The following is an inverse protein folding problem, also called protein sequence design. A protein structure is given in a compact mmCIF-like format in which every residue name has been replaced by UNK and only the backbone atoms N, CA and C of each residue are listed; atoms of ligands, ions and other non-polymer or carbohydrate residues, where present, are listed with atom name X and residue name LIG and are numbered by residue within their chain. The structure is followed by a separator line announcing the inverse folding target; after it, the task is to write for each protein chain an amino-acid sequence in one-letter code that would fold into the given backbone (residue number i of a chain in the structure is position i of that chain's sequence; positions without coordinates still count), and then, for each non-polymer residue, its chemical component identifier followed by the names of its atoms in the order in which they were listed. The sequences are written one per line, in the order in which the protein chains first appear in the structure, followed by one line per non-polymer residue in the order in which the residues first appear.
data_IF_472094031307
#
_entry.id   IF_472094031307
#
_cell.length_a   1.000
_cell.length_b   1.000
_cell.length_c   1.000
_cell.angle_alpha   90.00
_cell.angle_beta   90.00
_cell.angle_gamma   90.00
#
_symmetry.space_group_name_H-M   'P 1'
#
loop_
_entity.id
_entity.type
_entity.pdbx_description
1 polymer ?
#
# COMPACT_ATOMS: atom_id res chain seq x y z
N UNK A 1 11.45 -7.68 14.67
CA UNK A 1 10.60 -6.94 14.24
C UNK A 1 9.48 -7.27 15.43
N UNK A 2 9.05 -6.35 15.95
CA UNK A 2 8.23 -5.92 17.01
C UNK A 2 6.51 -5.37 15.75
N UNK A 3 5.59 -5.76 15.88
CA UNK A 3 4.91 -4.95 15.32
C UNK A 3 3.35 -4.59 16.17
N UNK A 4 2.69 -3.43 16.38
CA UNK A 4 2.06 -2.71 17.11
C UNK A 4 0.74 -2.28 16.41
N UNK A 5 -0.40 -2.77 16.37
CA UNK A 5 -1.68 -3.11 15.75
C UNK A 5 -2.61 -1.86 16.75
N UNK A 6 -2.58 -0.38 16.32
CA UNK A 6 -3.67 0.24 17.08
C UNK A 6 -4.42 0.32 17.36
N UNK A 7 -5.22 0.21 18.53
CA UNK A 7 -6.56 0.05 18.83
C UNK A 7 -7.38 1.54 18.24
N UNK A 8 -7.29 1.56 16.55
CA UNK A 8 -8.02 3.13 16.51
C UNK A 8 -9.32 3.17 16.49
N UNK A 9 -9.84 1.34 16.39
CA UNK A 9 -11.68 1.43 16.82
C UNK A 9 -11.82 2.35 17.83
N UNK A 10 -11.22 2.31 18.98
CA UNK A 10 -12.02 2.85 20.20
C UNK A 10 -11.69 4.01 19.91
N UNK A 11 -10.70 4.86 19.34
CA UNK A 11 -10.16 6.16 19.30
C UNK A 11 -10.83 6.68 18.12
N UNK A 12 -11.53 6.07 16.96
CA UNK A 12 -12.33 6.58 15.90
C UNK A 12 -13.92 6.69 17.22
N UNK A 13 -14.43 5.33 17.63
CA UNK A 13 -15.35 5.70 18.44
C UNK A 13 -15.54 7.54 18.95
N UNK A 14 -14.64 7.50 19.66
CA UNK A 14 -14.75 8.57 20.54
C UNK A 14 -14.30 10.25 19.70
N UNK A 15 -13.13 10.11 18.33
CA UNK A 15 -13.16 10.97 17.66
C UNK A 15 -14.57 11.28 17.25
N UNK A 16 -15.70 10.74 16.86
CA UNK A 16 -16.52 10.54 16.06
C UNK A 16 -17.63 11.34 17.22
N UNK A 17 -17.19 10.85 18.52
CA UNK A 17 -18.36 11.52 19.55
C UNK A 17 -17.83 13.15 20.41
N UNK A 18 -16.94 13.45 19.52
CA UNK A 18 -16.41 14.58 19.77
C UNK A 18 -16.91 16.04 18.89
N UNK A 19 -17.11 17.04 19.37
CA UNK A 19 -17.44 18.46 18.97
C UNK A 19 -16.47 18.40 17.81
N UNK A 20 -17.03 18.65 16.59
CA UNK A 20 -16.18 19.22 15.08
C UNK A 20 -14.96 19.85 15.27
N UNK A 21 -15.08 20.61 16.16
CA UNK A 21 -13.77 21.78 16.53
C UNK A 21 -12.65 20.69 17.28
N UNK A 22 -12.77 19.82 18.07
CA UNK A 22 -12.04 18.78 18.20
C UNK A 22 -11.37 17.66 17.79
N UNK A 23 -12.06 17.15 16.99
CA UNK A 23 -11.38 16.18 16.42
C UNK A 23 -10.66 16.33 15.30
N UNK A 24 -10.24 16.86 15.33
CA UNK A 24 -8.89 17.02 14.29
C UNK A 24 -7.77 16.97 15.28
N UNK A 25 -7.05 17.29 16.67
CA UNK A 25 -6.52 17.22 17.79
C UNK A 25 -6.92 15.81 18.19
N UNK A 26 -8.18 14.77 18.02
CA UNK A 26 -7.94 13.43 18.45
C UNK A 26 -7.12 13.01 16.99
N UNK A 27 -7.79 13.19 16.03
CA UNK A 27 -6.83 12.51 15.15
C UNK A 27 -5.33 12.39 15.24
N UNK A 28 -4.85 13.59 15.46
CA UNK A 28 -3.61 13.99 15.80
C UNK A 28 -2.76 12.71 16.66
N UNK A 29 -3.69 12.99 17.88
CA UNK A 29 -3.16 11.92 19.17
C UNK A 29 -3.51 10.10 18.43
N UNK A 30 -4.52 9.98 17.55
CA UNK A 30 -4.21 8.65 17.25
C UNK A 30 -3.32 8.35 15.84
N UNK A 31 -2.94 9.35 15.57
CA UNK A 31 -1.68 9.65 13.80
C UNK A 31 0.00 9.50 14.98
N UNK A 32 -0.08 9.98 16.34
CA UNK A 32 1.06 10.56 16.44
C UNK A 32 1.69 9.29 16.65
N UNK A 33 1.97 7.81 16.94
CA UNK A 33 2.66 6.35 16.26
C UNK A 33 3.37 7.17 15.12
N UNK A 34 2.66 7.00 14.05
CA UNK A 34 3.16 7.59 13.05
C UNK A 34 4.04 8.17 12.66
N UNK A 35 2.91 9.46 12.80
CA UNK A 35 4.04 10.89 12.75
C UNK A 35 5.14 11.15 13.10
N UNK A 36 5.56 10.38 14.37
CA UNK A 36 6.77 10.33 14.51
C UNK A 36 7.86 9.87 14.06
N UNK A 37 7.17 8.45 13.65
CA UNK A 37 8.54 7.75 12.56
C UNK A 37 8.75 8.51 10.77
N UNK A 38 7.34 8.95 10.55
CA UNK A 38 7.31 9.26 9.16
C UNK A 38 7.70 10.70 9.14
N UNK A 39 7.85 11.41 10.02
CA UNK A 39 8.41 12.96 9.29
C UNK A 39 9.94 12.67 9.71
N UNK A 40 10.78 11.52 10.44
CA UNK A 40 11.98 11.55 9.98
C UNK A 40 12.67 11.52 8.44
N UNK A 41 11.43 11.06 8.00
CA UNK A 41 11.73 11.17 6.25
C UNK A 41 11.14 11.97 5.58
N UNK A 42 10.90 13.46 6.43
CA UNK A 42 10.39 14.41 6.05
C UNK A 42 8.66 14.56 5.08
N UNK A 43 7.97 13.32 5.45
CA UNK A 43 6.26 13.30 5.53
C UNK A 43 5.97 14.73 6.64
N UNK A 44 5.07 15.51 5.98
CA UNK A 44 4.52 16.50 6.70
C UNK A 44 3.05 16.08 8.00
N UNK A 45 2.30 17.04 8.03
CA UNK A 45 1.43 16.54 9.29
C UNK A 45 0.39 15.81 8.49
N UNK A 46 0.22 14.17 9.34
CA UNK A 46 -0.80 13.33 8.77
C UNK A 46 -1.98 14.02 8.70
N UNK A 47 -2.46 14.97 9.45
CA UNK A 47 -3.77 15.12 9.79
C UNK A 47 -4.15 16.31 8.80
N UNK A 48 -3.22 16.98 7.97
CA UNK A 48 -3.70 17.86 6.70
C UNK A 48 -3.64 16.43 5.66
N UNK A 49 -3.04 15.69 5.58
CA UNK A 49 -2.86 14.75 4.25
C UNK A 49 -4.14 13.88 4.56
N UNK A 50 -4.76 13.48 6.11
CA UNK A 50 -5.85 12.88 6.05
C UNK A 50 -7.13 13.63 5.51
N UNK A 51 -6.95 15.15 5.26
CA UNK A 51 -8.30 15.86 5.04
C UNK A 51 -8.10 16.22 3.60
N UNK A 52 -7.07 16.40 3.25
CA UNK A 52 -6.53 16.62 1.72
C UNK A 52 -6.66 15.44 0.67
N UNK A 53 -6.58 14.30 0.98
CA UNK A 53 -7.19 12.67 0.46
C UNK A 53 -7.71 12.00 1.08
N UNK A 54 -7.96 10.63 1.05
CA UNK A 54 -9.12 10.01 1.27
C UNK A 54 -9.85 10.13 2.34
N UNK A 55 -9.24 10.73 3.80
CA UNK A 55 -9.72 10.36 4.89
C UNK A 55 -11.55 11.07 4.94
N UNK A 56 -12.08 10.32 5.71
CA UNK A 56 -13.48 10.73 6.26
C UNK A 56 -13.20 12.20 6.25
N UNK A 57 -14.61 12.80 6.26
CA UNK A 57 -14.61 14.33 6.68
C UNK A 57 -14.76 14.55 8.07
N UNK A 58 -14.16 15.46 9.00
CA UNK A 58 -13.84 15.63 10.01
C UNK A 58 -14.58 17.36 10.36
N UNK A 59 -15.34 17.88 9.51
CA UNK A 59 -15.93 19.11 9.60
C UNK A 59 -17.45 19.12 10.00
N UNK A 60 -17.81 17.77 9.67
CA UNK A 60 -19.24 17.44 9.94
C UNK A 60 -19.69 16.01 10.69
N UNK A 61 -20.72 15.53 10.91
CA UNK A 61 -21.42 14.79 10.91
C UNK A 61 -22.20 13.97 9.71
N UNK A 62 -21.70 12.78 9.96
CA UNK A 62 -22.43 11.50 9.26
C UNK A 62 -22.26 10.39 9.61
N UNK A 63 -23.97 9.81 9.31
CA UNK A 63 -23.96 8.69 10.66
C UNK A 63 -24.30 7.63 9.85
N UNK A 64 -23.48 7.78 8.63
CA UNK A 64 -22.59 6.43 7.89
C UNK A 64 -21.00 5.75 8.76
N UNK A 65 -20.63 7.09 9.11
CA UNK A 65 -19.25 7.04 9.39
C UNK A 65 -19.68 5.79 10.89
N UNK A 66 -20.42 5.97 11.78
CA UNK A 66 -20.37 5.35 13.25
C UNK A 66 -21.01 4.08 12.71
N UNK A 67 -22.09 3.32 11.63
CA UNK A 67 -22.44 2.31 11.25
C UNK A 67 -20.97 2.08 10.48
N UNK A 68 -20.20 2.46 9.52
CA UNK A 68 -19.26 1.81 9.41
C UNK A 68 -18.07 0.97 10.08
N UNK A 69 -17.87 1.85 11.17
CA UNK A 69 -17.09 1.43 12.63
C UNK A 69 -17.67 0.43 13.47
N UNK A 70 -19.00 0.63 12.93
CA UNK A 70 -19.47 -0.95 13.64
C UNK A 70 -19.53 -2.19 12.90
N UNK A 71 -19.64 -2.28 11.73
CA UNK A 71 -19.71 -2.74 11.21
C UNK A 71 -17.34 -3.69 10.82
N UNK A 72 -17.37 -2.87 10.83
CA UNK A 72 -15.45 -2.84 11.04
C UNK A 72 -15.67 -3.64 12.35
N UNK A 73 -16.06 -3.53 13.60
CA UNK A 73 -15.94 -4.07 14.49
C UNK A 73 -16.33 -5.38 15.22
N UNK A 74 -17.59 -6.00 14.59
CA UNK A 74 -17.79 -6.69 13.82
C UNK A 74 -17.43 -7.57 13.16
N UNK A 75 -16.80 -7.29 12.15
CA UNK A 75 -16.07 -7.79 10.94
C UNK A 75 -14.71 -8.19 11.63
N UNK A 76 -14.13 -7.90 12.61
CA UNK A 76 -13.13 -8.21 13.63
C UNK A 76 -11.96 -7.61 12.85
N UNK A 77 -11.93 -6.32 12.17
CA UNK A 77 -10.66 -6.06 11.50
C UNK A 77 -9.95 -6.08 11.72
N UNK A 78 -9.62 -5.30 13.05
CA UNK A 78 -7.98 -5.05 13.74
C UNK A 78 -7.91 -6.24 13.95
N UNK A 79 -8.15 -7.42 14.84
CA UNK A 79 -7.74 -8.35 14.92
C UNK A 79 -7.23 -9.28 13.86
N UNK A 80 -8.32 -9.44 12.65
CA UNK A 80 -7.76 -10.10 11.44
C UNK A 80 -6.22 -9.52 10.74
N UNK A 81 -6.01 -8.22 11.07
CA UNK A 81 -5.04 -7.08 10.54
C UNK A 81 -4.01 -7.79 11.73
N UNK A 82 -3.83 -7.99 12.74
CA UNK A 82 -2.90 -8.50 14.08
C UNK A 82 -2.35 -9.84 13.43
N UNK A 83 -3.44 -10.72 13.25
CA UNK A 83 -2.87 -12.09 12.91
C UNK A 83 -2.32 -12.35 11.30
N UNK A 84 -2.76 -11.77 10.59
CA UNK A 84 -2.06 -11.52 9.03
C UNK A 84 -0.88 -11.07 9.16
N UNK A 85 -0.59 -9.84 10.20
CA UNK A 85 1.06 -9.45 9.91
C UNK A 85 1.41 -10.18 10.90
N UNK A 86 1.54 -10.91 11.37
CA UNK A 86 1.91 -12.00 12.53
C UNK A 86 2.16 -13.31 11.59
N UNK A 87 1.58 -13.66 10.70
CA UNK A 87 1.61 -14.64 10.07
C UNK A 87 3.08 -14.16 8.82
N UNK A 88 2.78 -13.50 8.05
CA UNK A 88 3.80 -12.51 6.96
C UNK A 88 4.66 -11.88 7.79
N UNK A 89 4.90 -12.12 8.84
CA UNK A 89 6.62 -11.35 9.60
C UNK A 89 6.98 -12.77 9.93
N UNK A 90 6.26 -14.09 10.09
CA UNK A 90 6.85 -15.12 10.48
C UNK A 90 7.22 -15.61 9.13
N UNK A 91 6.34 -15.18 8.13
CA UNK A 91 6.90 -15.69 6.19
C UNK A 91 8.22 -15.30 6.13
N UNK A 92 8.29 -13.64 6.04
CA UNK A 92 9.88 -12.99 5.42
C UNK A 92 10.40 -13.16 6.46
N UNK A 93 10.24 -13.59 7.55
CA UNK A 93 11.62 -14.24 8.59
C UNK A 93 12.03 -15.49 8.36
N UNK A 94 11.40 -15.96 7.51
CA UNK A 94 11.53 -17.37 7.60
C UNK A 94 12.34 -17.55 6.20
N UNK A 95 12.10 -17.05 5.23
CA UNK A 95 12.20 -16.66 3.58
C UNK A 95 13.82 -15.97 3.64
N UNK A 96 13.80 -14.85 4.07
CA UNK A 96 14.96 -13.62 4.14
C UNK A 96 15.19 -13.15 5.67
N UNK A 97 15.65 -14.33 6.08
CA UNK A 97 16.31 -13.75 7.66
C UNK A 97 17.66 -12.77 8.04
N UNK A 98 18.24 -12.56 6.72
CA UNK A 98 19.09 -11.63 6.50
C UNK A 98 18.55 -9.98 6.37
N UNK A 99 17.68 -10.13 6.09
CA UNK A 99 16.44 -9.00 5.40
C UNK A 99 16.79 -7.99 6.93
N UNK A 100 17.46 -6.82 6.76
CA UNK A 100 16.95 -5.75 7.68
C UNK A 100 15.67 -5.65 7.82
N UNK A 101 14.95 -5.15 8.88
CA UNK A 101 13.81 -4.64 9.61
C UNK A 101 13.49 -3.16 10.45
N UNK A 102 12.58 -2.69 10.38
CA UNK A 102 12.28 -2.01 11.71
C UNK A 102 12.24 -2.38 12.71
N UNK A 103 12.98 -1.73 13.70
CA UNK A 103 12.96 -2.49 15.34
C UNK A 103 11.42 -2.59 15.98
N UNK A 104 10.57 -1.45 15.35
CA UNK A 104 8.77 -1.71 15.96
C UNK A 104 8.19 -1.13 14.41
N UNK A 105 6.88 -1.56 14.06
CA UNK A 105 6.27 -1.28 12.81
C UNK A 105 4.90 -0.86 13.64
N UNK A 106 4.31 0.22 13.76
CA UNK A 106 3.48 0.74 13.83
C UNK A 106 2.26 0.42 12.94
N UNK A 107 1.10 0.31 13.23
CA UNK A 107 0.08 0.10 12.30
C UNK A 107 -1.08 0.81 12.83
N UNK A 108 -1.68 1.57 12.19
CA UNK A 108 -2.87 2.65 12.28
C UNK A 108 -3.72 2.37 10.95
N UNK A 109 -5.13 2.00 11.19
CA UNK A 109 -6.13 1.95 10.65
C UNK A 109 -6.90 3.34 10.96
N UNK A 110 -7.65 3.81 9.44
CA UNK A 110 -8.29 4.84 9.84
C UNK A 110 -9.48 4.69 8.85
N UNK A 111 -11.02 5.38 9.22
CA UNK A 111 -11.71 5.32 7.84
C UNK A 111 -11.77 6.28 6.78
N UNK A 112 -11.71 5.70 6.01
CA UNK A 112 -12.14 6.49 4.59
C UNK A 112 -13.27 7.49 4.65
N UNK A 113 -12.96 8.16 3.06
CA UNK A 113 -14.58 9.34 2.86
C UNK A 113 -14.82 8.22 1.88
N UNK A 114 -16.19 7.43 2.27
CA UNK A 114 -17.28 6.79 0.72
C UNK A 114 -17.37 7.41 -0.44
N UNK A 115 -17.57 8.51 -0.33
CA UNK A 115 -17.71 9.89 -1.21
C UNK A 115 -16.27 10.38 -2.17
N UNK A 116 -15.60 10.05 -1.69
CA UNK A 116 -13.89 10.38 -2.75
C UNK A 116 -13.53 9.22 -3.33
N UNK A 117 -13.84 9.53 -4.42
CA UNK A 117 -13.24 9.09 -5.89
C UNK A 117 -12.58 7.84 -5.89
N UNK A 118 -10.97 8.48 -5.36
CA UNK A 118 -9.72 7.25 -5.27
C UNK A 118 -9.81 5.56 -3.92
N UNK A 119 -11.25 6.51 -2.83
CA UNK A 119 -11.50 5.16 -1.92
C UNK A 119 -12.49 4.49 -2.57
N UNK A 120 -13.51 4.69 -4.13
CA UNK A 120 -14.29 3.56 -4.46
C UNK A 120 -13.45 3.48 -5.65
N UNK A 121 -12.23 3.52 -6.27
CA UNK A 121 -11.64 3.65 -7.07
C UNK A 121 -11.04 2.25 -6.59
N UNK A 122 -10.42 1.70 -5.20
CA UNK A 122 -10.04 1.27 -4.46
C UNK A 122 -10.82 0.37 -4.01
N UNK A 123 -12.27 0.09 -4.77
CA UNK A 123 -12.95 -0.80 -4.18
C UNK A 123 -13.30 -0.74 -2.01
N UNK A 124 -12.73 0.84 -1.79
CA UNK A 124 -13.10 0.90 0.05
C UNK A 124 -12.05 0.34 0.45
N UNK A 125 -10.34 0.16 0.44
CA UNK A 125 -9.37 -0.16 0.93
C UNK A 125 -8.18 0.33 0.12
N UNK A 126 -6.79 0.83 1.10
CA UNK A 126 -5.80 0.92 1.04
C UNK A 126 -4.92 1.41 1.73
N UNK A 127 -3.29 0.95 1.58
CA UNK A 127 -2.17 1.21 2.30
C UNK A 127 -1.57 2.23 2.01
N UNK A 128 -0.12 2.57 3.04
CA UNK A 128 0.70 3.01 2.51
C UNK A 128 1.76 2.49 4.02
N UNK A 129 2.69 1.26 3.39
CA UNK A 129 3.75 0.62 4.46
C UNK A 129 5.58 1.01 3.72
N UNK A 130 5.24 1.72 2.43
CA UNK A 130 6.97 1.87 2.27
C UNK A 130 7.48 2.86 2.83
N UNK A 131 7.87 2.99 4.61
CA UNK A 131 8.12 3.57 4.94
C UNK A 131 8.47 2.63 6.41
N UNK A 132 9.93 2.38 6.52
CA UNK A 132 9.95 1.40 7.50
C UNK A 132 9.43 1.98 8.81
N UNK A 133 8.66 0.98 9.77
CA UNK A 133 8.47 1.64 10.74
C UNK A 133 6.45 2.04 11.00
N UNK A 134 6.19 2.45 9.81
CA UNK A 134 4.74 2.68 9.82
C UNK A 134 4.01 2.23 8.60
N UNK A 135 3.06 1.82 9.09
CA UNK A 135 1.99 1.42 8.34
C UNK A 135 0.77 1.91 8.56
N UNK A 136 0.16 2.95 7.78
CA UNK A 136 -1.27 3.75 7.60
C UNK A 136 -2.08 2.90 6.65
N UNK A 137 -3.16 2.20 7.22
CA UNK A 137 -4.38 1.57 6.50
C UNK A 137 -5.17 2.60 6.07
N UNK A 138 -6.10 2.56 5.27
CA UNK A 138 -7.29 3.24 5.13
C UNK A 138 -8.54 2.68 5.02
N UNK A 139 -9.96 2.69 5.15
CA UNK A 139 -11.00 1.74 4.98
C UNK A 139 -12.01 2.13 4.86
N UNK A 140 -13.23 1.99 3.86
CA UNK A 140 -14.31 1.91 3.76
C UNK A 140 -15.43 0.81 3.62
N UNK A 141 -16.40 0.11 4.61
CA UNK A 141 -16.16 -1.32 5.09
C UNK A 141 -17.58 -1.81 3.88
N UNK A 142 -16.87 -1.79 2.73
CA UNK A 142 -17.07 -2.53 1.19
C UNK A 142 -17.29 -3.80 1.46
N UNK A 143 -18.16 -4.57 1.02
CA UNK A 143 -17.96 -6.40 1.38
C UNK A 143 -16.20 -6.55 0.58
N UNK A 144 -15.85 -5.75 -0.49
CA UNK A 144 -14.31 -6.17 -0.53
C UNK A 144 -13.30 -5.68 -0.04
N UNK A 145 -13.36 -4.50 1.00
CA UNK A 145 -12.41 -4.51 1.70
C UNK A 145 -12.74 -5.41 3.13
N UNK A 146 -14.44 -5.25 3.31
CA UNK A 146 -13.96 -5.94 4.32
C UNK A 146 -13.46 -7.77 4.35
N UNK A 147 -13.38 -8.04 3.16
CA UNK A 147 -13.05 -9.12 2.60
C UNK A 147 -11.50 -9.34 2.84
N UNK A 148 -10.54 -8.24 2.39
CA UNK A 148 -9.20 -8.45 2.27
C UNK A 148 -8.47 -7.34 2.85
N UNK A 149 -8.99 -6.44 3.81
CA UNK A 149 -8.07 -5.58 4.34
C UNK A 149 -7.37 -5.65 5.11
N UNK A 150 -6.80 -7.25 5.77
CA UNK A 150 -5.48 -7.70 5.89
C UNK A 150 -4.44 -8.42 5.34
N UNK A 151 -5.08 -8.35 4.05
CA UNK A 151 -3.94 -8.75 3.08
C UNK A 151 -3.53 -7.52 2.73
N UNK A 152 -3.95 -6.19 2.75
CA UNK A 152 -3.59 -4.91 2.45
C UNK A 152 -2.52 -5.02 3.40
N UNK A 153 -2.53 -5.29 4.43
CA UNK A 153 -1.63 -5.09 5.88
C UNK A 153 -0.61 -5.34 5.29
N UNK A 154 -0.69 -6.91 5.06
CA UNK A 154 0.59 -8.20 4.34
C UNK A 154 1.34 -7.33 3.07
N UNK A 155 0.70 -6.78 2.51
CA UNK A 155 1.25 -6.24 1.21
C UNK A 155 1.79 -4.94 1.95
N UNK A 156 1.49 -4.03 2.85
CA UNK A 156 2.15 -2.78 3.42
C UNK A 156 3.26 -3.25 4.15
N UNK A 157 3.35 -4.69 4.56
CA UNK A 157 4.53 -5.08 5.63
C UNK A 157 5.54 -5.34 4.59
N UNK A 158 5.56 -6.26 3.29
CA UNK A 158 6.21 -6.60 2.10
C UNK A 158 7.45 -4.95 2.25
N UNK A 159 6.21 -3.95 1.60
CA UNK A 159 6.92 -2.36 1.35
C UNK A 159 8.06 -2.15 2.85
N UNK A 160 7.38 -2.33 3.83
CA UNK A 160 8.03 -1.71 4.88
C UNK A 160 9.66 -2.78 5.49
N UNK A 161 9.32 -4.08 4.85
CA UNK A 161 10.67 -5.15 4.93
C UNK A 161 11.95 -4.49 3.55
N UNK A 162 11.27 -4.44 2.14
CA UNK A 162 11.48 -3.70 1.65
C UNK A 162 12.36 -2.36 1.16
N UNK A 163 11.84 -1.08 1.68
CA UNK A 163 13.26 -0.42 1.77
C UNK A 163 13.51 0.12 3.10
N UNK A 164 13.59 -1.33 4.19
CA UNK A 164 15.18 -1.78 5.29
C UNK A 164 15.93 -1.97 4.45
N UNK A 165 15.89 -2.74 2.99
CA UNK A 165 16.99 -2.92 2.49
C UNK A 165 17.24 -2.52 1.34
N UNK A 166 15.95 -1.98 0.69
CA UNK A 166 16.58 -1.21 -0.85
C UNK A 166 16.15 0.39 -0.67
N UNK A 167 17.06 1.11 -1.05
CA UNK A 167 17.44 2.22 -0.85
C UNK A 167 15.97 2.97 -2.06
N UNK A 168 15.51 3.93 -1.02
CA UNK A 168 14.07 5.04 -2.09
C UNK A 168 14.41 6.20 -1.92
N UNK A 169 15.19 7.11 -2.91
CA UNK A 169 15.71 8.65 -2.79
C UNK A 169 14.33 8.81 -3.82
N UNK A 170 13.37 9.71 -3.47
CA UNK A 170 12.61 10.41 -4.22
C UNK A 170 13.31 11.08 -5.58
N UNK A 171 14.52 11.48 -5.48
CA UNK A 171 15.06 12.10 -6.48
C UNK A 171 15.32 10.92 -7.78
N UNK A 172 15.90 9.89 -7.18
CA UNK A 172 16.45 9.13 -7.97
C UNK A 172 15.69 7.41 -8.33
N UNK A 173 14.53 7.42 -7.59
CA UNK A 173 13.83 6.27 -7.40
C UNK A 173 13.06 5.92 -9.12
N UNK A 174 13.38 4.66 -9.65
CA UNK A 174 12.89 4.49 -11.14
C UNK A 174 11.53 3.75 -10.79
N UNK A 175 10.97 4.12 -12.17
CA UNK A 175 9.10 3.16 -12.62
C UNK A 175 9.52 1.98 -11.86
N UNK A 176 10.92 1.16 -12.46
CA UNK A 176 11.27 0.08 -11.95
C UNK A 176 10.99 -0.37 -10.51
N UNK A 177 11.89 0.54 -9.61
CA UNK A 177 11.60 0.02 -7.88
C UNK A 177 10.18 0.16 -8.37
N UNK A 178 9.47 1.14 -7.91
CA UNK A 178 8.28 1.21 -7.76
C UNK A 178 7.22 0.06 -8.33
N UNK A 179 7.20 -0.05 -9.49
CA UNK A 179 6.63 -0.82 -10.24
C UNK A 179 7.09 -3.10 -9.59
N UNK A 180 8.08 -3.32 -9.22
CA UNK A 180 8.90 -4.26 -8.72
C UNK A 180 8.31 -4.23 -7.29
N UNK A 181 8.37 -3.20 -6.68
CA UNK A 181 8.12 -3.28 -5.16
C UNK A 181 6.51 -3.62 -5.11
N UNK A 182 5.50 -2.97 -6.07
CA UNK A 182 4.39 -3.35 -5.49
C UNK A 182 4.03 -4.84 -6.29
N UNK A 183 4.87 -4.96 -7.35
CA UNK A 183 4.13 -6.88 -7.82
C UNK A 183 4.84 -7.49 -6.75
N UNK A 184 6.28 -7.34 -5.94
CA UNK A 184 6.58 -8.31 -5.45
C UNK A 184 5.79 -8.42 -3.89
N UNK A 185 5.31 -7.42 -3.26
CA UNK A 185 4.13 -7.35 -2.59
C UNK A 185 2.84 -7.81 -2.93
N UNK A 186 2.27 -8.04 -3.64
CA UNK A 186 1.03 -8.26 -4.62
C UNK A 186 1.06 -10.10 -4.60
N UNK A 187 2.66 -9.90 -5.28
CA UNK A 187 2.76 -12.25 -5.41
C UNK A 187 2.88 -12.59 -3.82
N UNK A 188 3.52 -11.72 -2.65
CA UNK A 188 3.67 -12.30 -1.23
C UNK A 188 2.16 -12.53 -0.78
N UNK A 189 1.48 -11.13 -0.86
CA UNK A 189 -0.08 -11.54 -0.79
C UNK A 189 -0.52 -12.97 -0.88
N UNK A 190 -0.71 -13.05 -2.62
CA UNK A 190 -0.85 -14.39 -2.90
C UNK A 190 -0.67 -16.11 -2.63
N UNK A 191 1.42 -15.55 -2.41
CA UNK A 191 1.95 -16.16 -1.81
C UNK A 191 1.57 -16.44 0.16
N UNK A 192 0.83 -15.98 0.66
CA UNK A 192 0.43 -16.11 2.05
C UNK A 192 -1.08 -16.52 2.05
N UNK A 193 -1.78 -15.99 1.33
CA UNK A 193 -2.96 -15.91 1.24
C UNK A 193 -3.98 -16.85 0.19
N UNK A 194 -3.30 -16.77 -1.46
CA UNK A 194 -3.67 -17.76 -2.15
C UNK A 194 -4.30 -16.54 -3.28
N UNK A 195 -4.84 -16.73 -4.37
CA UNK A 195 -5.13 -15.96 -5.41
C UNK A 195 -6.62 -14.83 -5.26
N UNK A 196 -7.32 -15.48 -4.34
CA UNK A 196 -8.51 -14.67 -3.74
C UNK A 196 -8.15 -13.53 -2.94
N UNK A 197 -6.86 -13.55 -2.30
CA UNK A 197 -6.51 -12.67 -1.09
C UNK A 197 -6.32 -11.13 -1.90
N UNK A 198 -5.76 -11.43 -3.47
CA UNK A 198 -5.29 -10.35 -4.25
C UNK A 198 -5.87 -9.38 -4.21
N UNK A 199 -4.91 -7.71 -4.21
CA UNK A 199 -5.74 -6.51 -4.25
C UNK A 199 -6.11 -6.28 -5.94
N UNK A 200 -7.79 -5.61 -6.07
CA UNK A 200 -8.30 -4.94 -7.06
C UNK A 200 -7.28 -5.00 -8.21
N UNK A 201 -6.26 -3.57 -7.38
CA UNK A 201 -5.14 -2.88 -8.34
C UNK A 201 -4.28 -4.17 -8.86
N UNK A 202 -3.93 -5.24 -8.38
CA UNK A 202 -3.46 -6.24 -9.61
C UNK A 202 -4.13 -6.79 -10.44
N UNK A 203 -5.14 -7.51 -10.35
CA UNK A 203 -5.94 -8.33 -11.33
C UNK A 203 -7.17 -7.69 -12.38
N UNK A 204 -7.04 -5.83 -12.19
CA UNK A 204 -8.33 -5.19 -12.64
C UNK A 204 -7.84 -5.57 -13.96
N UNK A 205 -6.62 -5.10 -14.60
CA UNK A 205 -5.82 -5.78 -16.12
C UNK A 205 -6.28 -7.26 -16.74
N UNK A 206 -6.75 -7.20 -17.75
CA UNK A 206 -6.42 -8.69 -18.16
C UNK A 206 -6.02 -8.55 -19.94
N UNK A 207 -5.58 -9.39 -20.39
CA UNK A 207 -5.51 -9.68 -21.73
C UNK A 207 -4.69 -9.08 -22.40
N UNK A 208 -5.09 -8.41 -23.80
CA UNK A 208 -4.41 -7.55 -24.73
C UNK A 208 -3.90 -6.17 -23.82
N UNK A 209 -4.64 -5.75 -23.16
CA UNK A 209 -4.70 -4.55 -22.04
C UNK A 209 -3.29 -4.50 -21.21
N UNK A 210 -3.44 -5.56 -20.36
CA UNK A 210 -2.25 -6.12 -19.59
C UNK A 210 -0.79 -6.19 -20.83
N UNK A 211 -1.25 -7.00 -21.95
CA UNK A 211 0.17 -6.70 -22.63
C UNK A 211 0.74 -5.89 -22.90
N UNK A 212 -0.48 -4.28 -23.56
CA UNK A 212 0.01 -3.27 -23.51
C UNK A 212 0.22 -2.38 -22.28
N UNK A 213 -0.51 -2.76 -21.07
CA UNK A 213 0.39 -2.01 -20.33
C UNK A 213 1.65 -2.55 -19.62
N UNK A 214 1.90 -3.64 -19.57
CA UNK A 214 3.11 -4.42 -19.41
C UNK A 214 4.04 -4.21 -20.46
N UNK A 215 3.87 -4.02 -21.94
CA UNK A 215 5.04 -3.28 -22.62
C UNK A 215 4.91 -2.11 -22.47
N UNK A 216 4.73 -1.39 -22.23
CA UNK A 216 4.72 0.60 -21.93
C UNK A 216 5.44 0.46 -20.68
N UNK A 217 5.13 0.05 -19.58
CA UNK A 217 5.46 -0.52 -18.45
C UNK A 217 6.87 -0.33 -18.52
N UNK A 218 7.52 -1.84 -19.07
CA UNK A 218 8.74 -1.74 -19.51
C UNK A 218 9.72 -1.59 -20.22
N UNK A 219 8.83 -0.34 -21.01
CA UNK A 219 9.91 0.94 -21.96
C UNK A 219 9.97 1.68 -20.91
N UNK A 220 9.36 2.11 -20.17
CA UNK A 220 9.76 3.03 -19.15
C UNK A 220 9.91 3.07 -17.69
N UNK A 221 11.11 2.08 -17.92
CA UNK A 221 11.51 1.43 -16.03
C UNK A 221 12.40 2.27 -15.59
N UNK A 222 13.26 2.57 -17.15
CA UNK A 222 14.18 3.37 -16.10
C UNK A 222 13.93 4.76 -16.25
N UNK A 223 12.53 5.57 -16.31
CA UNK A 223 12.28 6.40 -15.71
C UNK A 223 12.12 6.93 -14.39
N UNK A 224 13.08 8.36 -14.38
CA UNK A 224 13.75 8.38 -12.21
C UNK A 224 12.77 9.53 -12.03
N UNK A 225 13.13 9.49 -10.59
CA UNK A 225 12.17 10.73 -9.92
C UNK A 225 10.81 10.67 -9.50
N UNK A 226 10.65 10.17 -8.46
CA UNK A 226 9.14 9.97 -7.68
C UNK A 226 7.95 10.75 -8.20
N UNK A 227 8.01 12.23 -9.03
CA UNK A 227 7.61 12.98 -9.61
C UNK A 227 7.12 12.69 -11.14
N UNK A 228 7.77 11.38 -11.84
CA UNK A 228 6.99 10.63 -12.98
C UNK A 228 6.79 9.31 -12.46
N UNK A 229 6.40 9.05 -11.32
CA UNK A 229 5.53 7.56 -10.83
C UNK A 229 4.58 7.32 -11.32
N UNK A 230 3.43 8.42 -10.62
CA UNK A 230 1.96 8.55 -10.86
C UNK A 230 1.17 8.02 -12.14
N UNK A 231 2.14 8.32 -13.44
CA UNK A 231 1.42 7.51 -14.43
C UNK A 231 1.65 6.64 -14.76
N UNK A 232 2.86 5.56 -14.62
CA UNK A 232 2.78 4.97 -14.65
C UNK A 232 2.78 3.71 -14.34
N UNK A 233 2.41 4.34 -12.57
CA UNK A 233 2.41 3.16 -11.34
C UNK A 233 0.55 3.33 -11.06
N UNK A 234 0.27 4.02 -11.13
CA UNK A 234 -1.52 4.97 -10.99
C UNK A 234 -2.53 4.70 -12.39
N UNK A 235 -1.31 4.93 -13.47
CA UNK A 235 -2.23 5.40 -14.64
C UNK A 235 -2.74 6.86 -14.87
N UNK A 236 -3.37 7.39 -15.62
CA UNK A 236 -3.43 8.46 -16.58
C UNK A 236 -4.59 9.42 -15.70
N UNK A 237 -5.40 8.68 -15.29
CA UNK A 237 -6.49 9.35 -14.53
C UNK A 237 -6.34 9.71 -13.37
N UNK A 238 -5.50 9.26 -12.02
CA UNK A 238 -4.67 9.94 -11.43
C UNK A 238 -3.49 10.83 -11.47
N UNK A 239 -2.44 10.67 -12.57
CA UNK A 239 -1.67 11.60 -12.72
C UNK A 239 -2.04 12.76 -13.10
N UNK A 240 -3.46 12.86 -14.22
CA UNK A 240 -4.00 14.16 -14.36
C UNK A 240 -4.63 14.87 -12.92
N UNK A 241 -4.93 14.22 -12.06
CA UNK A 241 -5.44 14.46 -10.59
C UNK A 241 -4.37 15.47 -10.04
N UNK A 242 -3.38 14.80 -10.27
CA UNK A 242 -1.88 14.89 -9.76
C UNK A 242 -1.30 16.45 -10.53
N UNK A 243 -2.08 16.78 -11.13
CA UNK A 243 -1.30 17.61 -12.45
C UNK A 243 0.04 17.61 -12.90
N UNK A 244 0.30 15.74 -13.18
CA UNK A 244 1.06 15.58 -14.07
C UNK A 244 0.58 14.92 -15.23
N UNK A 245 1.35 14.82 -16.44
CA UNK A 245 0.99 14.43 -17.66
C UNK A 245 1.04 13.12 -18.10
N UNK A 246 0.04 12.99 -18.26
CA UNK A 246 -0.05 11.37 -18.81
C UNK A 246 0.53 10.32 -20.02
N UNK A 247 0.82 9.14 -19.99
CA UNK A 247 1.64 8.00 -20.67
C UNK A 247 0.47 7.35 -21.53
N UNK A 248 -0.66 7.48 -21.20
CA UNK A 248 -1.13 6.53 -22.15
C UNK A 248 -1.82 5.19 -21.18
N UNK A 249 -1.84 5.48 -19.81
CA UNK A 249 -1.70 3.99 -19.18
C UNK A 249 -3.22 4.04 -18.57
N UNK A 250 -4.00 2.86 -18.02
CA UNK A 250 -5.12 3.11 -17.54
C UNK A 250 -4.77 2.62 -15.92
N UNK A 251 -5.67 3.01 -15.07
CA UNK A 251 -5.33 2.62 -13.70
C UNK A 251 -5.44 1.23 -13.33
N UNK A 252 -4.15 1.38 -12.13
CA UNK A 252 -3.49 0.76 -11.71
C UNK A 252 -2.30 -0.11 -12.82
N UNK A 253 -2.43 0.30 -13.90
CA UNK A 253 -1.25 -0.41 -14.64
C UNK A 253 -0.12 -1.12 -14.43
N UNK A 254 1.07 -0.14 -13.08
CA UNK A 254 1.77 -0.78 -12.86
C UNK A 254 1.35 -1.67 -11.80
N UNK A 255 0.97 -1.70 -10.99
CA UNK A 255 0.29 -3.00 -10.32
C UNK A 255 0.36 -4.35 -10.95
N UNK A 256 -0.48 -3.93 -11.85
CA UNK A 256 -0.80 -5.66 -13.12
C UNK A 256 0.49 -6.23 -13.52
N UNK A 257 1.33 -5.12 -13.98
CA UNK A 257 2.39 -5.03 -14.84
C UNK A 257 3.78 -5.55 -13.74
N UNK A 258 3.89 -4.80 -12.60
CA UNK A 258 4.76 -5.50 -11.77
C UNK A 258 4.55 -6.54 -11.34
N UNK A 259 2.96 -7.23 -11.03
CA UNK A 259 2.50 -8.90 -10.77
C UNK A 259 3.31 -9.56 -12.03
N UNK A 260 2.94 -9.36 -12.89
CA UNK A 260 3.52 -9.80 -14.55
C UNK A 260 4.98 -10.25 -14.24
N UNK A 261 5.71 -9.34 -13.73
CA UNK A 261 7.28 -9.19 -13.68
C UNK A 261 7.84 -10.06 -12.10
N UNK A 262 6.71 -9.71 -11.30
CA UNK A 262 7.31 -10.84 -10.17
C UNK A 262 7.10 -12.24 -10.92
N UNK A 263 5.64 -12.18 -11.38
CA UNK A 263 5.79 -13.56 -11.96
C UNK A 263 6.94 -14.72 -12.44
N UNK A 264 7.35 -13.51 -13.40
CA UNK A 264 8.27 -14.06 -14.28
C UNK A 264 9.39 -14.27 -13.34
N UNK A 265 10.10 -13.60 -12.65
CA UNK A 265 11.22 -13.44 -11.87
C UNK A 265 11.16 -14.64 -11.13
N UNK A 266 10.25 -14.87 -10.45
CA UNK A 266 9.58 -16.09 -9.49
C UNK A 266 9.83 -17.40 -10.18
N UNK A 267 9.89 -17.68 -11.27
CA UNK A 267 9.41 -18.55 -12.24
C UNK A 267 10.87 -18.72 -12.41
N UNK A 268 11.93 -17.74 -13.00
CA UNK A 268 12.67 -18.00 -13.44
C UNK A 268 13.83 -18.09 -12.48
N UNK A 269 13.95 -17.61 -11.62
CA UNK A 269 15.13 -17.55 -10.27
C UNK A 269 14.48 -18.82 -9.31
N UNK A 270 13.13 -19.61 -9.26
CA UNK A 270 12.70 -20.47 -8.18
C UNK A 270 12.06 -19.69 -6.80
N UNK A 271 13.15 -18.53 -6.57
CA UNK A 271 12.74 -17.67 -5.53
C UNK A 271 10.95 -17.63 -5.39
N UNK A 272 10.57 -17.56 -3.64
CA UNK A 272 9.60 -17.13 -3.55
C UNK A 272 9.79 -15.11 -3.34
N UNK A 273 8.16 -14.72 -3.24
CA UNK A 273 7.92 -12.96 -3.38
C UNK A 273 8.62 -13.04 -2.07
N UNK A 274 8.20 -13.59 -0.58
CA UNK A 274 8.83 -13.45 0.66
C UNK A 274 10.53 -13.48 0.65
N UNK A 275 11.53 -14.05 -0.36
CA UNK A 275 12.60 -14.78 -0.37
C UNK A 275 13.35 -12.86 -1.19
N UNK A 276 12.73 -12.73 -1.64
CA UNK A 276 12.85 -11.79 -3.17
C UNK A 276 12.78 -10.36 -2.39
N UNK A 277 12.09 -10.26 -1.36
CA UNK A 277 11.53 -8.48 -0.65
C UNK A 277 13.09 -8.14 -0.58
N UNK A 278 14.00 -8.33 -0.19
CA UNK A 278 15.62 -7.30 -0.19
C UNK A 278 16.25 -7.09 -2.12
N UNK A 279 15.45 -7.98 -2.70
CA UNK A 279 16.79 -8.08 -4.35
C UNK A 279 16.53 -6.52 -4.70
N UNK A 280 17.52 -6.29 -5.40
CA UNK A 280 17.08 -4.59 -5.90
C UNK A 280 16.41 -5.05 -7.30
N UNK A 281 15.82 -3.82 -7.77
CA UNK A 281 14.67 -4.13 -8.63
C UNK A 281 15.54 -4.46 -10.13
N UNK A 282 17.13 -4.66 -10.36
CA UNK A 282 17.88 -4.76 -11.40
C UNK A 282 17.64 -6.26 -11.45
N UNK A 283 17.97 -6.68 -10.33
CA UNK A 283 17.82 -8.42 -10.28
C UNK A 283 16.36 -8.92 -10.92
N UNK A 284 15.34 -8.31 -10.10
CA UNK A 284 14.29 -9.18 -10.00
C UNK A 284 13.49 -8.50 -12.02
N UNK A 285 13.88 -7.72 -12.19
CA UNK A 285 13.67 -7.37 -13.59
C UNK A 285 14.59 -7.76 -14.27
N UNK A 286 15.69 -8.05 -14.25
CA UNK A 286 16.56 -9.38 -15.34
C UNK A 286 16.25 -10.50 -15.19
N UNK A 287 16.01 -11.08 -14.12
CA UNK A 287 15.13 -12.59 -14.04
C UNK A 287 13.62 -12.06 -14.71
N UNK A 288 13.19 -11.31 -14.97
CA UNK A 288 11.84 -11.08 -15.63
C UNK A 288 12.52 -10.99 -16.81
N UNK A 289 13.16 -10.78 -17.50
CA UNK A 289 13.65 -10.62 -18.48
C UNK A 289 12.40 -8.91 -19.28
N UNK A 290 13.03 -8.11 -18.57
CA UNK A 290 12.64 -6.61 -18.89
C UNK A 290 14.07 -6.00 -18.92
N UNK A 291 14.68 -5.53 -20.16
CA UNK A 291 15.86 -5.02 -19.78
C UNK A 291 15.82 -3.80 -19.20
N UNK A 292 16.94 -2.88 -18.11
CA UNK A 292 17.42 -1.59 -17.40
C UNK A 292 18.41 -1.52 -17.66
N UNK A 293 18.88 -0.21 -17.97
CA UNK A 293 19.94 0.27 -17.95
C UNK A 293 20.61 0.82 -16.68
N UNK A 294 19.44 0.87 -15.35
CA UNK A 294 19.79 1.55 -14.02
C UNK A 294 20.86 0.85 -13.58
#
# INVERSE_FOLDING_TARGET
MKIVVHDTASALLDLLRRPAAQRSDALREMLAPLQEVMSLVGVGDLVERHRAGSGFPLDRDDSRHREALERMREARVWQRIEDSLAAARERLSAAAPSARTAGTVHVVLVLGDPDDPMMRLNQGYFGLGGIPGAILLMMWPTATALAKIEHAAAHELHHNVRYANVDWDPMAVTVGEQVVAEGLAEAFVRELAGEDAMGPWATSLSGAELDDACAKVAAGIDVAGMRNLSPYVFGDRTARRLGQEPVGLPDFAGYAAGLRFADAHLAASGLTAAASVALPAREVLGHAGVPTAA
#
